data_IF_164915254824
#
_entry.id   IF_164915254824
#
_cell.length_a   1.000
_cell.length_b   1.000
_cell.length_c   1.000
_cell.angle_alpha   90.00
_cell.angle_beta   90.00
_cell.angle_gamma   90.00
#
_symmetry.space_group_name_H-M   'P 1'
#
loop_
_entity.id
_entity.type
_entity.pdbx_description
1 polymer ?
#
# COMPACT_ATOMS: atom_id res chain seq x y z
N UNK A 1 -7.95 -12.35 11.15
CA UNK A 1 -8.48 -12.14 12.46
C UNK A 1 -8.96 -9.90 12.58
N UNK A 2 -9.51 -9.82 12.29
CA UNK A 2 -9.82 -7.74 12.39
C UNK A 2 -9.52 -7.17 13.91
N UNK A 3 -8.24 -6.23 14.15
CA UNK A 3 -7.68 -6.05 14.96
C UNK A 3 -7.95 -4.66 15.16
N UNK A 4 -6.91 -4.15 15.90
CA UNK A 4 -6.87 -2.09 15.53
C UNK A 4 -5.52 -1.83 16.22
N UNK A 5 -4.63 -0.71 15.36
CA UNK A 5 -3.08 -0.43 15.79
C UNK A 5 -3.61 0.84 15.72
N UNK A 6 -2.48 1.04 17.30
CA UNK A 6 -2.16 2.54 17.65
C UNK A 6 -1.79 3.18 16.43
N UNK A 7 -1.70 4.56 16.49
CA UNK A 7 -0.62 5.44 16.19
C UNK A 7 -1.03 6.89 16.74
N UNK A 8 -0.19 8.10 16.44
CA UNK A 8 0.02 9.04 17.04
C UNK A 8 -1.14 10.21 17.10
N UNK A 9 -2.01 9.89 15.92
CA UNK A 9 -3.28 10.60 16.21
C UNK A 9 -4.30 9.65 16.10
N UNK A 10 -4.60 8.16 16.88
CA UNK A 10 -5.76 7.49 17.10
C UNK A 10 -5.56 6.07 16.65
N UNK A 11 -6.64 5.40 16.36
CA UNK A 11 -6.93 3.90 16.24
C UNK A 11 -7.45 3.78 15.08
N UNK A 12 -6.45 2.71 14.08
CA UNK A 12 -7.34 2.24 12.72
C UNK A 12 -7.31 0.94 12.52
N UNK A 13 -8.23 0.52 11.92
CA UNK A 13 -8.49 -1.12 11.91
C UNK A 13 -7.41 -1.76 11.17
N UNK A 14 -6.95 -3.05 11.53
CA UNK A 14 -5.94 -4.25 10.79
C UNK A 14 -6.16 -5.55 10.92
N UNK A 15 -5.99 -5.89 9.61
CA UNK A 15 -6.36 -7.18 9.24
C UNK A 15 -5.57 -8.19 8.95
N UNK A 16 -5.35 -9.62 9.62
CA UNK A 16 -4.21 -10.23 10.05
C UNK A 16 -4.53 -11.33 9.34
N UNK A 17 -3.60 -12.10 8.85
CA UNK A 17 -3.59 -13.13 7.77
C UNK A 17 -2.21 -13.95 8.42
N UNK A 18 -2.26 -15.27 8.13
CA UNK A 18 -1.12 -16.21 8.23
C UNK A 18 -0.61 -16.55 9.75
N UNK A 19 0.65 -17.22 9.49
CA UNK A 19 1.02 -17.36 11.05
C UNK A 19 1.75 -16.29 11.77
N UNK A 20 1.26 -16.39 13.31
CA UNK A 20 2.03 -15.48 14.50
C UNK A 20 3.69 -15.50 14.88
N UNK A 21 4.37 -16.18 13.83
CA UNK A 21 5.40 -16.44 13.56
C UNK A 21 6.43 -16.45 11.91
N UNK A 22 7.62 -15.78 12.35
CA UNK A 22 8.46 -15.58 10.86
C UNK A 22 8.41 -14.08 11.08
N UNK A 23 8.46 -13.68 9.58
CA UNK A 23 8.46 -12.71 9.09
C UNK A 23 7.24 -12.13 8.46
N UNK A 24 6.65 -10.42 8.89
CA UNK A 24 5.80 -10.71 8.71
C UNK A 24 5.63 -9.15 7.54
N UNK A 25 4.60 -9.51 6.61
CA UNK A 25 4.44 -8.65 5.48
C UNK A 25 3.43 -7.57 5.74
N UNK A 26 3.38 -6.32 5.27
CA UNK A 26 2.64 -4.83 5.77
C UNK A 26 1.98 -4.62 4.49
N UNK A 27 1.13 -5.04 4.21
CA UNK A 27 0.29 -4.82 2.69
C UNK A 27 -0.11 -3.31 2.72
N UNK A 28 0.19 -2.19 2.00
CA UNK A 28 -0.63 -1.01 1.63
C UNK A 28 -1.17 -0.72 0.66
N UNK A 29 -2.25 -0.15 0.41
CA UNK A 29 -3.17 -0.18 -0.74
C UNK A 29 -2.92 1.43 -1.15
N UNK A 30 -2.45 1.55 -2.63
CA UNK A 30 -3.03 2.57 -2.70
C UNK A 30 -4.27 3.54 -2.51
N UNK A 31 -4.17 4.85 -2.35
CA UNK A 31 -5.61 5.45 -1.76
C UNK A 31 -6.03 5.79 -2.67
N UNK A 32 -7.48 6.47 -2.47
CA UNK A 32 -8.11 7.06 -3.25
C UNK A 32 -8.78 5.86 -4.46
N UNK A 33 -8.14 4.78 -4.55
CA UNK A 33 -8.52 3.80 -5.46
C UNK A 33 -10.56 3.56 -5.45
N UNK A 34 -11.02 3.59 -6.57
CA UNK A 34 -12.61 3.33 -6.58
C UNK A 34 -13.03 1.97 -5.53
N UNK A 35 -14.09 1.86 -5.30
CA UNK A 35 -15.08 0.33 -4.77
C UNK A 35 -14.49 -0.62 -4.63
N UNK A 36 -13.29 -0.12 -3.84
CA UNK A 36 -12.18 -1.35 -3.11
C UNK A 36 -11.99 -2.61 -4.28
N UNK A 37 -11.52 -1.54 -5.11
CA UNK A 37 -10.95 -2.51 -6.47
C UNK A 37 -9.55 -3.54 -6.64
N UNK A 38 -8.64 -2.62 -5.63
CA UNK A 38 -7.89 -3.21 -5.26
C UNK A 38 -7.58 -4.29 -3.60
N UNK A 39 -8.78 -4.31 -3.19
CA UNK A 39 -8.72 -4.83 -1.81
C UNK A 39 -9.07 -6.19 -1.96
N UNK A 40 -9.38 -6.40 -3.04
CA UNK A 40 -10.43 -8.10 -3.23
C UNK A 40 -8.81 -8.62 -3.96
N UNK A 41 -7.89 -8.10 -4.57
CA UNK A 41 -7.22 -8.47 -5.23
C UNK A 41 -5.68 -8.87 -3.68
N UNK A 42 -6.24 -7.80 -3.17
CA UNK A 42 -4.93 -7.86 -1.92
C UNK A 42 -5.35 -8.74 -0.92
N UNK A 43 -6.19 -8.90 -0.77
CA UNK A 43 -7.29 -9.80 0.16
C UNK A 43 -6.75 -11.41 -0.20
N UNK A 44 -7.18 -12.00 -1.91
CA UNK A 44 -6.61 -12.55 -2.26
C UNK A 44 -4.75 -13.15 -2.44
N UNK A 45 -4.12 -12.31 -2.62
CA UNK A 45 -2.87 -11.94 -2.33
C UNK A 45 -2.58 -12.50 -0.74
N UNK A 46 -2.85 -11.55 0.39
CA UNK A 46 -2.72 -12.12 2.20
C UNK A 46 -2.85 -13.46 2.17
N UNK A 47 -3.87 -13.97 1.45
CA UNK A 47 -4.52 -15.73 1.78
C UNK A 47 -3.38 -16.40 1.06
N UNK A 48 -2.97 -15.95 -0.23
CA UNK A 48 -1.45 -17.08 -0.81
C UNK A 48 -0.47 -16.76 -0.20
N UNK A 49 -0.70 -15.60 0.09
CA UNK A 49 0.90 -15.60 1.50
C UNK A 49 0.77 -16.28 2.28
N UNK A 50 -0.32 -16.50 3.33
CA UNK A 50 -0.64 -17.60 4.62
C UNK A 50 -0.55 -18.65 3.98
N UNK A 51 -0.77 -19.35 3.21
CA UNK A 51 -0.62 -20.49 2.52
C UNK A 51 1.22 -21.01 2.40
N UNK A 52 1.55 -19.81 2.05
CA UNK A 52 2.97 -19.94 2.11
C UNK A 52 3.75 -19.90 3.55
N UNK A 53 2.70 -20.01 4.70
CA UNK A 53 3.65 -19.76 6.34
C UNK A 53 3.94 -18.63 6.34
N UNK A 54 3.50 -17.59 5.24
CA UNK A 54 3.55 -15.93 5.75
C UNK A 54 2.93 -15.38 6.34
N UNK A 55 3.37 -14.58 7.76
CA UNK A 55 2.07 -13.68 8.54
C UNK A 55 1.98 -12.51 7.57
N UNK A 56 0.53 -12.02 7.48
CA UNK A 56 0.36 -10.73 6.85
C UNK A 56 -0.47 -9.74 7.68
N UNK A 57 -0.45 -8.59 7.14
CA UNK A 57 -1.03 -7.41 7.81
C UNK A 57 -1.34 -6.44 6.85
N UNK A 58 -2.90 -5.97 6.90
CA UNK A 58 -3.47 -4.99 5.85
C UNK A 58 -4.77 -3.72 7.05
N UNK A 59 -3.43 -2.76 6.86
CA UNK A 59 -3.92 -1.31 7.79
C UNK A 59 -5.14 -0.72 6.77
N UNK A 60 -6.52 -0.51 7.25
CA UNK A 60 -6.76 0.86 6.89
C UNK A 60 -5.90 2.33 7.22
N UNK A 61 -5.52 3.33 6.32
CA UNK A 61 -4.62 4.07 6.95
C UNK A 61 -5.54 5.52 7.62
N UNK A 62 -4.92 6.39 8.20
CA UNK A 62 -6.01 7.62 8.80
C UNK A 62 -6.95 8.11 7.89
N UNK A 63 -8.02 8.34 7.66
CA UNK A 63 -8.55 9.23 6.47
C UNK A 63 -9.12 8.23 5.48
N UNK A 64 -8.76 7.05 5.67
CA UNK A 64 -9.36 6.02 4.48
C UNK A 64 -9.84 4.59 5.54
N UNK A 65 -10.52 4.18 4.23
CA UNK A 65 -11.30 2.48 4.55
C UNK A 65 -12.27 2.81 5.72
N UNK A 66 -12.16 2.74 7.12
CA UNK A 66 -12.98 2.47 8.36
C UNK A 66 -12.69 3.43 8.94
N UNK A 67 -11.73 4.53 8.80
CA UNK A 67 -11.00 5.45 10.03
C UNK A 67 -12.21 6.48 10.01
N UNK A 68 -12.31 6.74 11.50
CA UNK A 68 -12.60 7.79 11.94
C UNK A 68 -12.28 9.49 11.70
N UNK A 69 -11.47 9.53 11.46
CA UNK A 69 -10.43 10.73 11.00
C UNK A 69 -10.99 11.36 9.66
N UNK A 70 -11.94 12.35 9.21
CA UNK A 70 -12.11 12.45 8.29
C UNK A 70 -11.34 12.36 7.13
N UNK A 71 -11.55 12.18 5.62
CA UNK A 71 -10.49 12.27 4.62
C UNK A 71 -9.73 13.62 4.43
N UNK A 72 -10.75 14.48 4.85
CA UNK A 72 -10.09 15.92 4.64
C UNK A 72 -8.84 16.59 5.70
N UNK A 73 -8.93 16.02 6.50
CA UNK A 73 -7.93 16.07 8.03
C UNK A 73 -7.27 15.04 7.85
N UNK A 74 -7.18 13.89 7.07
CA UNK A 74 -5.87 12.94 6.84
C UNK A 74 -4.21 13.99 5.95
N UNK A 75 -3.41 13.51 6.26
CA UNK A 75 -2.28 14.11 5.74
C UNK A 75 -1.69 13.04 5.51
N UNK A 76 -0.28 13.12 3.93
CA UNK A 76 0.62 11.74 3.93
C UNK A 76 1.79 11.84 5.26
N UNK A 77 1.73 12.66 6.33
CA UNK A 77 2.75 12.61 7.00
C UNK A 77 1.87 11.49 8.38
N UNK A 78 0.77 11.70 8.71
CA UNK A 78 0.01 10.73 9.03
C UNK A 78 -0.42 9.24 8.59
N UNK A 79 -0.32 9.38 7.14
CA UNK A 79 0.02 7.91 6.45
C UNK A 79 1.60 7.72 7.14
N UNK A 80 2.84 8.04 6.77
CA UNK A 80 3.88 7.60 7.30
C UNK A 80 4.15 7.24 8.47
N UNK A 81 3.33 8.27 9.10
CA UNK A 81 3.56 8.29 10.81
C UNK A 81 2.40 6.86 11.46
N UNK A 82 1.39 6.68 10.72
CA UNK A 82 0.62 5.48 11.17
C UNK A 82 1.82 4.04 10.65
N UNK A 83 2.07 4.34 9.29
CA UNK A 83 2.68 3.22 9.14
C UNK A 83 4.10 2.79 10.05
N UNK A 84 4.61 3.79 10.05
CA UNK A 84 5.74 4.02 11.20
C UNK A 84 5.50 3.22 12.50
N UNK A 85 4.34 3.33 12.93
CA UNK A 85 4.00 3.62 14.38
C UNK A 85 3.41 1.66 14.36
N UNK A 86 3.21 0.98 13.65
CA UNK A 86 2.50 0.09 13.20
C UNK A 86 3.82 -0.89 13.44
N UNK A 87 4.84 -0.50 12.29
CA UNK A 87 6.11 -1.32 12.32
C UNK A 87 7.11 -1.51 13.82
N UNK A 88 6.83 -0.22 14.05
CA UNK A 88 7.56 -0.13 15.68
C UNK A 88 6.88 -1.20 16.80
N UNK A 89 5.27 -1.52 16.46
CA UNK A 89 4.64 -2.03 17.31
C UNK A 89 4.55 -3.17 17.23
N UNK A 90 5.30 -3.59 16.00
CA UNK A 90 5.62 -5.28 15.58
C UNK A 90 6.85 -5.59 16.17
N UNK A 91 6.89 -7.24 16.74
CA UNK A 91 7.63 -7.44 17.47
C UNK A 91 9.11 -7.98 16.88
N UNK A 92 8.84 -8.12 15.47
CA UNK A 92 9.11 -8.93 14.33
C UNK A 92 9.38 -8.21 12.91
N UNK A 93 10.37 -9.21 12.20
CA UNK A 93 10.86 -8.45 11.01
C UNK A 93 9.86 -8.28 9.98
N UNK A 94 9.30 -6.83 10.14
CA UNK A 94 8.41 -6.48 8.90
C UNK A 94 9.15 -6.17 7.42
N UNK A 95 7.76 -6.39 6.35
CA UNK A 95 8.82 -6.32 4.89
C UNK A 95 7.33 -5.41 4.53
N UNK A 96 7.55 -4.23 4.30
CA UNK A 96 6.35 -3.53 3.53
C UNK A 96 6.31 -4.14 1.90
N UNK A 97 5.16 -4.34 1.75
CA UNK A 97 4.67 -4.86 0.24
C UNK A 97 4.05 -3.80 -0.08
N UNK A 98 3.96 -2.62 -1.24
CA UNK A 98 3.60 -1.61 -1.25
C UNK A 98 2.81 -1.91 -2.82
N UNK A 99 1.77 -1.20 -3.46
CA UNK A 99 0.80 -0.81 -4.91
C UNK A 99 0.67 0.66 -4.73
N UNK A 100 1.25 0.53 -5.96
CA UNK A 100 1.40 1.94 -6.39
C UNK A 100 1.80 3.40 -5.76
N UNK A 101 0.66 4.07 -5.54
CA UNK A 101 1.48 5.31 -4.72
C UNK A 101 1.38 5.29 -3.19
N UNK A 102 1.22 3.52 -2.71
CA UNK A 102 1.19 3.47 -1.68
C UNK A 102 2.81 2.87 -1.01
N UNK A 103 3.61 3.41 -2.38
CA UNK A 103 5.24 3.28 -1.79
C UNK A 103 5.45 4.59 -1.55
N UNK A 104 5.06 5.87 -1.53
CA UNK A 104 4.80 6.79 -0.06
C UNK A 104 5.05 6.85 0.63
N UNK A 105 4.58 5.70 1.41
CA UNK A 105 3.83 5.81 2.58
C UNK A 105 5.06 5.18 3.75
N UNK A 106 5.81 4.52 3.15
CA UNK A 106 6.61 3.16 3.68
C UNK A 106 7.76 3.98 4.36
N UNK A 107 8.46 5.85 3.68
CA UNK A 107 9.40 5.81 3.91
C UNK A 107 10.08 6.22 5.58
N UNK A 108 9.34 6.69 6.28
CA UNK A 108 9.59 6.97 7.79
C UNK A 108 10.04 5.47 8.37
N UNK A 109 9.13 3.97 7.73
CA UNK A 109 9.23 3.10 8.86
C UNK A 109 10.57 2.39 9.11
N UNK A 110 10.79 1.71 9.81
CA UNK A 110 11.99 0.70 9.94
C UNK A 110 11.90 -0.52 9.73
N UNK A 111 12.03 -0.60 8.55
CA UNK A 111 11.43 -2.02 7.97
C UNK A 111 12.75 -3.36 7.41
N UNK A 112 12.52 -4.30 7.15
CA UNK A 112 13.63 -4.98 7.30
C UNK A 112 14.00 -5.56 5.99
N UNK A 113 12.92 -5.14 5.16
CA UNK A 113 12.71 -4.48 3.41
C UNK A 113 11.48 -3.90 2.91
N UNK A 114 11.81 -3.95 1.84
CA UNK A 114 10.83 -3.12 1.14
C UNK A 114 10.62 -3.63 -0.45
N UNK A 115 9.26 -3.65 -0.90
CA UNK A 115 8.34 -4.36 -2.06
C UNK A 115 7.85 -3.78 -2.36
N UNK A 116 7.90 -3.24 -3.64
CA UNK A 116 7.37 -2.40 -4.72
C UNK A 116 6.21 -2.74 -5.67
N UNK A 117 5.17 -2.75 -5.67
CA UNK A 117 4.61 -3.08 -7.09
C UNK A 117 3.84 -2.25 -7.81
N UNK A 118 4.52 -1.22 -8.98
CA UNK A 118 4.11 -0.62 -10.29
C UNK A 118 4.30 0.82 -8.80
N UNK A 119 5.40 0.94 -8.67
CA UNK A 119 5.47 2.18 -7.73
C UNK A 119 5.09 3.47 -8.54
N UNK A 120 4.68 4.66 -7.87
CA UNK A 120 3.78 5.85 -8.62
C UNK A 120 4.42 6.48 -7.65
N UNK A 121 5.34 7.95 -8.33
CA UNK A 121 5.32 9.08 -7.42
C UNK A 121 3.82 9.84 -7.47
N UNK A 122 3.74 10.63 -6.21
CA UNK A 122 2.45 11.61 -5.95
C UNK A 122 2.33 12.37 -7.43
N UNK A 123 2.76 13.12 -7.63
CA UNK A 123 2.67 13.88 -9.29
C UNK A 123 2.15 12.83 -10.06
N UNK A 124 2.29 11.45 -10.35
CA UNK A 124 1.76 10.47 -11.21
C UNK A 124 0.33 10.29 -10.19
N UNK A 125 0.12 10.68 -9.17
CA UNK A 125 -1.13 10.45 -8.82
C UNK A 125 -2.15 11.66 -8.66
N UNK A 126 -1.89 12.80 -8.61
CA UNK A 126 -2.43 13.83 -9.02
C UNK A 126 -2.64 13.91 -10.47
N UNK A 127 -2.25 13.62 -11.32
CA UNK A 127 -2.46 13.53 -12.87
C UNK A 127 -3.63 12.80 -13.45
N UNK A 128 -3.20 11.37 -12.40
CA UNK A 128 -4.33 10.35 -12.64
C UNK A 128 -5.20 10.92 -11.83
N UNK A 129 -5.64 11.40 -10.67
CA UNK A 129 -6.63 12.13 -10.08
C UNK A 129 -7.52 12.91 -11.24
N UNK A 130 -6.79 14.09 -11.27
CA UNK A 130 -7.42 15.06 -12.39
C UNK A 130 -8.28 14.59 -13.74
N UNK A 131 -7.75 13.53 -14.35
CA UNK A 131 -7.83 12.84 -15.13
C UNK A 131 -9.18 12.38 -15.16
N UNK A 132 -10.01 12.00 -13.54
CA UNK A 132 -10.93 11.14 -13.40
C UNK A 132 -11.91 12.34 -12.36
N UNK A 133 -11.66 13.37 -12.74
CA UNK A 133 -12.48 14.38 -12.10
C UNK A 133 -12.09 15.18 -10.95
N UNK A 134 -10.32 14.72 -10.54
CA UNK A 134 -9.99 16.03 -9.21
C UNK A 134 -10.99 17.30 -9.49
N UNK A 135 -11.73 17.93 -8.29
CA UNK A 135 -12.37 19.27 -8.43
C UNK A 135 -11.88 19.70 -7.36
N UNK A 136 -11.18 20.87 -7.67
CA UNK A 136 -10.72 21.92 -6.50
C UNK A 136 -11.65 23.00 -6.20
N UNK A 137 -12.03 23.17 -5.07
CA UNK A 137 -12.83 24.38 -4.47
C UNK A 137 -12.29 25.15 -3.13
N UNK A 138 -11.90 25.97 -3.53
CA UNK A 138 -11.46 27.22 -2.12
C UNK A 138 -9.65 25.68 -1.90
N UNK A 139 -9.68 25.18 -0.19
CA UNK A 139 -9.18 24.55 0.62
C UNK A 139 -9.52 23.36 -0.03
N UNK A 140 -10.36 22.27 -0.20
CA UNK A 140 -10.54 20.78 -0.26
C UNK A 140 -11.11 21.09 -2.17
N UNK A 141 -10.56 19.53 -2.50
CA UNK A 141 -10.66 19.38 -3.89
C UNK A 141 -11.07 17.62 -3.52
N UNK A 142 -11.91 17.20 -4.41
CA UNK A 142 -13.06 16.39 -4.33
C UNK A 142 -12.69 15.10 -5.55
N UNK A 143 -12.79 14.32 -5.37
CA UNK A 143 -12.84 13.32 -6.17
C UNK A 143 -12.66 12.10 -5.44
N UNK A 144 -13.79 11.27 -6.65
CA UNK A 144 -14.24 10.10 -6.32
C UNK A 144 -15.12 9.62 -5.27
N UNK A 145 -15.93 11.01 -4.14
CA UNK A 145 -16.51 11.05 -2.78
C UNK A 145 -15.34 11.28 -2.14
N UNK A 146 -14.15 11.71 -2.27
CA UNK A 146 -12.78 12.00 -1.10
C UNK A 146 -12.89 12.91 -1.00
N UNK A 147 -13.52 13.72 0.20
CA UNK A 147 -12.63 15.14 0.06
C UNK A 147 -11.15 15.51 0.69
N UNK A 148 -10.13 15.60 0.24
CA UNK A 148 -8.68 16.20 -0.05
C UNK A 148 -8.41 17.56 0.57
N UNK A 149 -7.17 17.54 1.44
CA UNK A 149 -6.73 19.04 1.46
C UNK A 149 -5.74 19.47 0.80
N UNK A 150 -5.97 20.71 0.65
CA UNK A 150 -4.54 21.79 0.04
C UNK A 150 -3.27 21.31 0.60
N UNK A 151 -3.04 20.93 1.72
CA UNK A 151 -2.32 20.52 1.99
C UNK A 151 -1.48 18.97 1.94
N UNK A 152 -2.43 18.37 1.77
CA UNK A 152 -2.34 16.77 1.17
C UNK A 152 -1.99 16.51 -0.07
N UNK A 153 -2.33 17.75 -0.98
CA UNK A 153 -2.09 17.50 -2.54
C UNK A 153 -0.91 18.29 -2.63
N UNK A 154 -0.86 18.88 -1.75
CA UNK A 154 0.94 19.68 -1.47
C UNK A 154 2.34 18.51 -1.24
N UNK A 155 1.51 18.00 -0.11
CA UNK A 155 2.49 17.22 0.33
C UNK A 155 3.01 15.95 -0.92
N UNK A 156 1.71 15.48 -1.07
CA UNK A 156 1.83 14.50 -2.59
C UNK A 156 2.63 15.04 -3.65
N UNK A 157 2.59 16.29 -4.22
CA UNK A 157 3.12 16.96 -5.70
C UNK A 157 4.48 16.37 -5.92
N UNK A 158 5.09 16.56 -4.02
CA UNK A 158 6.11 16.64 -4.25
C UNK A 158 6.77 14.93 -3.95
N UNK A 159 5.96 14.14 -3.08
CA UNK A 159 6.11 12.91 -2.83
C UNK A 159 6.95 11.99 -4.16
N UNK A 160 8.11 10.91 -3.79
CA UNK A 160 8.40 10.26 -4.27
C UNK A 160 8.65 8.95 -3.57
N UNK A 161 8.64 7.51 -4.14
CA UNK A 161 8.89 6.15 -3.71
C UNK A 161 10.49 6.33 -3.23
N UNK A 162 10.18 5.20 -2.25
CA UNK A 162 11.24 5.17 -1.43
C UNK A 162 12.57 4.51 -2.34
N UNK A 163 13.67 4.57 -2.41
CA UNK A 163 15.07 3.89 -3.01
C UNK A 163 15.87 3.36 -2.22
N UNK A 164 15.57 3.64 -1.03
CA UNK A 164 16.26 3.30 0.13
C UNK A 164 16.97 1.50 0.06
N UNK A 165 17.80 0.88 -0.12
CA UNK A 165 18.11 -0.90 -0.17
C UNK A 165 17.89 -1.45 1.55
N UNK A 166 17.34 -2.73 1.46
CA UNK A 166 16.86 -3.63 0.58
C UNK A 166 15.52 -3.49 -0.35
N UNK A 167 15.37 -3.02 -1.19
CA UNK A 167 14.07 -3.24 -2.09
C UNK A 167 13.89 -3.61 -3.30
N UNK A 168 13.21 -4.41 -3.45
CA UNK A 168 12.82 -5.19 -4.75
C UNK A 168 11.45 -4.70 -5.79
N UNK A 169 11.74 -3.57 -6.36
CA UNK A 169 10.44 -3.26 -7.53
C UNK A 169 9.86 -4.62 -8.56
N UNK A 170 8.55 -4.82 -8.28
CA UNK A 170 7.31 -5.24 -9.73
C UNK A 170 7.06 -5.04 -10.35
N UNK A 171 6.74 -5.10 -11.59
CA UNK A 171 6.16 -4.25 -12.30
C UNK A 171 5.47 -5.55 -12.91
N UNK A 172 3.90 -4.93 -14.02
CA UNK A 172 3.20 -5.68 -14.09
C UNK A 172 3.04 -5.42 -16.07
N UNK A 173 3.13 -6.00 -17.15
CA UNK A 173 2.50 -6.24 -18.73
C UNK A 173 4.05 -5.14 -19.20
N UNK A 174 3.36 -4.36 -19.56
CA UNK A 174 4.20 -3.48 -20.49
C UNK A 174 4.43 -2.11 -19.73
N UNK A 175 4.67 -1.97 -18.21
CA UNK A 175 5.18 -0.74 -17.43
C UNK A 175 6.91 -0.71 -18.31
N UNK A 176 6.92 0.57 -18.93
CA UNK A 176 8.17 1.18 -19.08
C UNK A 176 9.10 1.41 -17.88
N UNK A 177 8.89 1.37 -16.66
CA UNK A 177 9.68 1.83 -15.81
C UNK A 177 10.85 0.27 -15.18
N UNK A 178 11.86 0.97 -14.26
CA UNK A 178 12.70 -0.07 -14.18
C UNK A 178 12.19 -1.29 -13.26
N UNK A 179 12.73 -2.59 -13.04
CA UNK A 179 11.91 -3.46 -12.41
C UNK A 179 12.77 -4.51 -12.13
N UNK A 180 12.91 -5.26 -11.06
CA UNK A 180 13.65 -6.64 -10.43
C UNK A 180 12.86 -7.71 -11.01
N UNK A 181 11.61 -7.52 -10.89
CA UNK A 181 10.93 -8.64 -11.93
C UNK A 181 9.41 -7.78 -12.28
N UNK A 182 9.83 -8.27 -13.89
CA UNK A 182 8.58 -7.85 -14.38
C UNK A 182 7.67 -8.88 -14.68
N UNK A 183 6.14 -9.22 -14.54
CA UNK A 183 5.37 -10.41 -14.92
C UNK A 183 4.51 -10.17 -16.36
N UNK A 184 4.19 -10.73 -16.97
CA UNK A 184 3.49 -10.32 -18.04
C UNK A 184 1.88 -10.86 -17.61
N UNK A 185 1.59 -9.92 -17.01
CA UNK A 185 -0.11 -9.33 -16.88
C UNK A 185 -0.65 -7.87 -17.08
N UNK A 186 -1.90 -7.84 -17.08
CA UNK A 186 -2.97 -6.84 -17.19
C UNK A 186 -2.51 -6.50 -16.04
N UNK A 187 -2.62 -4.93 -15.59
CA UNK A 187 -2.64 -4.23 -14.43
C UNK A 187 -4.18 -3.84 -13.97
N UNK A 188 -4.12 -4.45 -12.85
CA UNK A 188 -5.66 -4.91 -12.16
C UNK A 188 -6.36 -3.43 -12.50
N UNK A 189 -5.80 -2.60 -11.60
CA UNK A 189 -6.31 -1.11 -11.44
C UNK A 189 -6.67 -0.37 -13.01
N UNK A 190 -6.76 -0.99 -13.94
CA UNK A 190 -6.52 -0.34 -15.10
C UNK A 190 -8.22 -1.36 -15.93
N UNK A 191 -8.47 -2.30 -15.08
CA UNK A 191 -9.95 -3.04 -15.44
C UNK A 191 -11.00 -2.41 -15.20
N UNK A 192 -12.03 -2.14 -15.96
CA UNK A 192 -13.44 -1.89 -15.80
C UNK A 192 -14.20 -2.51 -14.58
N UNK A 193 -14.15 -3.82 -13.91
CA UNK A 193 -14.82 -4.26 -12.77
C UNK A 193 -13.80 -5.01 -11.54
N UNK A 194 -14.42 -4.47 -10.52
CA UNK A 194 -13.51 -5.13 -9.68
C UNK A 194 -13.54 -6.73 -9.96
N UNK A 195 -11.97 -7.27 -10.21
CA UNK A 195 -11.79 -8.18 -10.58
C UNK A 195 -10.52 -8.81 -9.35
N UNK A 196 -11.02 -10.86 -9.45
CA UNK A 196 -9.76 -10.86 -8.65
C UNK A 196 -8.46 -11.64 -10.06
N UNK A 197 -7.50 -12.00 -9.78
CA UNK A 197 -6.71 -12.47 -10.41
C UNK A 197 -5.44 -13.80 -9.50
N UNK A 198 -5.65 -14.67 -9.44
CA UNK A 198 -5.86 -15.53 -8.26
C UNK A 198 -4.53 -16.03 -8.85
N UNK A 199 -4.07 -16.11 -10.44
CA UNK A 199 -2.81 -16.67 -10.74
C UNK A 199 -1.64 -15.48 -10.23
N UNK A 200 -1.97 -14.08 -11.23
CA UNK A 200 -1.15 -12.94 -10.73
C UNK A 200 -1.23 -12.71 -9.33
N UNK A 201 -1.62 -13.21 -8.12
CA UNK A 201 -1.94 -13.59 -6.82
C UNK A 201 -0.81 -14.10 -6.15
N UNK A 202 -1.14 -15.46 -6.92
CA UNK A 202 -0.03 -16.95 -6.33
C UNK A 202 1.45 -16.47 -6.76
N UNK A 203 1.52 -15.94 -8.12
CA UNK A 203 2.80 -15.68 -8.81
C UNK A 203 3.46 -14.48 -7.50
N UNK A 204 2.77 -13.57 -7.55
CA UNK A 204 3.27 -12.40 -6.63
C UNK A 204 3.71 -12.82 -4.93
N UNK A 205 2.79 -13.82 -4.54
CA UNK A 205 2.59 -14.35 -3.52
C UNK A 205 3.90 -15.20 -2.95
N UNK A 206 4.23 -15.86 -3.93
CA UNK A 206 5.57 -17.07 -3.92
C UNK A 206 7.01 -15.93 -4.22
N UNK A 207 6.69 -14.49 -4.78
CA UNK A 207 7.75 -13.46 -5.07
C UNK A 207 8.23 -13.03 -3.56
N UNK A 208 7.33 -12.24 -3.32
CA UNK A 208 7.04 -11.87 -2.15
C UNK A 208 7.47 -12.37 -0.96
N UNK A 209 7.14 -13.48 -0.87
CA UNK A 209 7.25 -14.91 0.86
C UNK A 209 8.86 -14.96 -0.03
N UNK A 210 9.21 -15.31 -0.80
CA UNK A 210 10.99 -15.69 -1.31
C UNK A 210 11.63 -14.22 -0.32
N UNK A 211 10.75 -12.96 -1.21
CA UNK A 211 11.84 -11.85 -0.88
C UNK A 211 11.74 -11.65 0.77
N UNK A 212 10.44 -11.71 1.52
CA UNK A 212 10.68 -11.83 2.97
C UNK A 212 11.46 -12.77 4.01
N UNK A 213 11.84 -13.96 3.42
CA UNK A 213 12.84 -14.94 3.89
C UNK A 213 14.19 -14.38 3.53
N UNK A 214 14.41 -13.61 2.39
CA UNK A 214 15.69 -13.26 2.40
C UNK A 214 15.81 -11.94 2.82
N UNK A 215 15.20 -11.06 2.98
CA UNK A 215 15.39 -9.95 4.15
C UNK A 215 15.59 -10.24 5.49
N UNK A 216 14.37 -11.18 6.18
CA UNK A 216 14.41 -11.56 7.90
C UNK A 216 15.60 -12.55 8.08
N UNK A 217 16.28 -12.82 6.98
CA UNK A 217 17.32 -13.64 7.66
C UNK A 217 18.64 -13.01 6.73
N UNK A 218 18.90 -11.07 7.33
CA UNK A 218 19.97 -10.24 6.88
C UNK A 218 20.00 -9.81 8.60
#
# INVERSE_FOLDING_TARGET
MIDRYDWPGGKEALWRFGPATGPVVLLLLPPFEEANRTRTFAVGLLRALAARDVGAMLPDLPGQGDSLLPTAAATLADWRSAVSALVAATDRPVITAAIRAAALFDHDADVAGRWHLAPQSGERLLRELARIGLDRDGDIAEVGGNRLSTSLLAELETATPVTAQPLRTVRLGTDPGMADLRIDSAPLWRRSEPGDDPDLANVLADDLAAWSRACAGR
#
